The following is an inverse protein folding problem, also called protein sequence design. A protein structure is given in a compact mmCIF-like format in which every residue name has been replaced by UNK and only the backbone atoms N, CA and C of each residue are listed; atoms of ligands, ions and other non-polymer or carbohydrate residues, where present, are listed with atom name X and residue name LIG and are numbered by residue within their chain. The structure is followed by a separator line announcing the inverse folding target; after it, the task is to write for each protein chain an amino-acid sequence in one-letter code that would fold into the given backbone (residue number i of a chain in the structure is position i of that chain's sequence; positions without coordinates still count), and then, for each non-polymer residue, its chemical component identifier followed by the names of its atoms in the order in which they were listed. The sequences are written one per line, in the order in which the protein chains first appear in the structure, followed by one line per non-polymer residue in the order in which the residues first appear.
data_IF_414455399521
#
_entry.id   IF_414455399521
#
_cell.length_a   1.000
_cell.length_b   1.000
_cell.length_c   1.000
_cell.angle_alpha   90.00
_cell.angle_beta   90.00
_cell.angle_gamma   90.00
#
_symmetry.space_group_name_H-M   'P 1'
#
loop_
_entity.id
_entity.type
_entity.pdbx_description
1 polymer ?
#
# COMPACT_ATOMS: atom_id res chain seq x y z
N UNK A 1 -29.24 17.15 12.55
CA UNK A 1 -27.77 17.27 11.73
C UNK A 1 -28.11 15.89 11.41
N UNK A 2 -27.20 15.25 9.96
CA UNK A 2 -27.28 14.17 9.20
C UNK A 2 -25.98 13.14 10.38
N UNK A 3 -26.49 11.49 10.48
CA UNK A 3 -25.62 10.54 11.11
C UNK A 3 -24.33 10.60 10.58
N UNK A 4 -22.89 10.67 11.19
CA UNK A 4 -21.52 10.93 10.62
C UNK A 4 -21.69 9.25 10.07
N UNK A 5 -22.54 8.23 10.19
CA UNK A 5 -22.19 7.06 9.15
C UNK A 5 -22.43 7.33 7.83
N UNK A 6 -23.79 8.06 7.70
CA UNK A 6 -24.48 8.43 6.15
C UNK A 6 -23.85 9.68 5.68
N UNK A 7 -22.91 10.53 6.59
CA UNK A 7 -22.02 11.50 5.98
C UNK A 7 -21.14 10.81 5.17
N UNK A 8 -20.30 9.70 6.11
CA UNK A 8 -18.90 9.48 5.15
C UNK A 8 -19.54 8.41 4.08
N UNK A 9 -20.42 7.50 4.08
CA UNK A 9 -20.94 6.88 3.22
C UNK A 9 -21.43 7.65 1.82
N UNK A 10 -21.96 8.98 1.93
CA UNK A 10 -21.94 10.12 0.98
C UNK A 10 -20.69 10.55 0.22
N UNK A 11 -19.75 10.80 1.37
CA UNK A 11 -18.27 10.96 1.00
C UNK A 11 -17.64 10.00 0.09
N UNK A 12 -17.64 9.16 0.32
CA UNK A 12 -17.52 8.06 -0.04
C UNK A 12 -17.78 7.46 -1.99
N UNK A 13 -19.06 7.22 -1.59
CA UNK A 13 -20.14 7.23 -2.69
C UNK A 13 -19.45 8.76 -3.84
N UNK A 14 -19.31 9.80 -3.45
CA UNK A 14 -19.04 10.70 -4.41
C UNK A 14 -17.40 10.84 -4.70
N UNK A 15 -16.67 10.17 -3.70
CA UNK A 15 -14.92 10.33 -4.45
C UNK A 15 -14.57 8.91 -5.44
N UNK A 16 -15.73 7.92 -5.50
CA UNK A 16 -15.31 7.20 -6.73
C UNK A 16 -15.27 8.31 -8.31
N UNK A 17 -16.20 9.91 -7.98
CA UNK A 17 -15.64 10.19 -9.07
C UNK A 17 -14.45 11.08 -8.81
N UNK A 18 -13.41 10.64 -9.75
CA UNK A 18 -12.40 11.39 -9.87
C UNK A 18 -11.84 13.18 -10.21
N UNK A 19 -13.29 13.53 -10.75
CA UNK A 19 -13.29 15.21 -11.22
C UNK A 19 -14.34 16.10 -9.76
N UNK A 20 -14.62 15.51 -9.00
CA UNK A 20 -15.61 15.81 -8.03
C UNK A 20 -14.69 16.52 -7.05
N UNK A 21 -15.11 17.66 -6.97
CA UNK A 21 -14.10 18.54 -5.55
C UNK A 21 -15.25 18.70 -4.29
N UNK A 22 -14.66 18.78 -3.30
CA UNK A 22 -15.49 19.58 -1.91
C UNK A 22 -14.96 20.14 -1.39
N UNK A 23 -15.70 21.23 -1.35
CA UNK A 23 -16.32 22.53 -0.94
C UNK A 23 -16.97 22.93 0.16
N UNK A 24 -16.99 21.91 0.59
CA UNK A 24 -17.95 22.16 2.48
C UNK A 24 -17.53 21.10 3.50
N UNK A 25 -16.53 20.21 3.61
CA UNK A 25 -16.05 19.62 4.47
C UNK A 25 -15.96 19.88 6.13
N UNK A 26 -15.49 21.19 6.20
CA UNK A 26 -15.55 22.19 7.34
C UNK A 26 -16.77 21.77 8.04
N UNK A 27 -17.86 21.98 7.57
CA UNK A 27 -19.34 21.89 7.92
C UNK A 27 -19.43 20.68 8.97
N UNK A 28 -18.96 19.32 8.43
CA UNK A 28 -19.18 18.27 9.11
C UNK A 28 -18.44 17.89 10.45
N UNK A 29 -17.56 18.67 10.37
CA UNK A 29 -16.46 18.90 11.90
C UNK A 29 -17.46 19.97 12.94
N UNK A 30 -18.44 20.63 12.21
CA UNK A 30 -19.39 20.78 13.47
C UNK A 30 -20.69 20.01 14.30
N UNK A 31 -20.35 18.98 13.61
CA UNK A 31 -21.12 17.84 14.44
C UNK A 31 -20.65 16.66 15.26
N UNK A 32 -21.22 17.09 16.67
CA UNK A 32 -20.91 16.38 17.92
C UNK A 32 -21.21 14.96 17.76
N UNK A 33 -21.61 14.21 17.20
CA UNK A 33 -21.71 12.53 16.57
C UNK A 33 -20.34 12.35 16.35
N UNK A 34 -19.98 13.00 15.05
CA UNK A 34 -18.27 12.61 14.83
C UNK A 34 -17.30 12.57 16.17
N UNK A 35 -17.31 13.45 16.41
CA UNK A 35 -16.13 13.61 18.25
C UNK A 35 -16.77 12.34 18.98
N UNK A 36 -17.91 11.92 19.23
CA UNK A 36 -18.34 10.76 20.14
C UNK A 36 -17.86 9.50 19.54
N UNK A 37 -17.64 9.48 17.87
CA UNK A 37 -17.56 8.26 17.29
C UNK A 37 -15.77 8.47 17.72
N UNK A 38 -15.01 9.29 17.21
CA UNK A 38 -13.51 9.43 17.45
C UNK A 38 -13.23 8.81 18.86
N UNK A 39 -13.68 9.74 19.88
CA UNK A 39 -13.60 9.23 21.25
C UNK A 39 -13.59 7.83 21.84
N UNK A 40 -14.82 7.15 21.16
CA UNK A 40 -14.90 5.59 21.20
C UNK A 40 -13.86 5.07 20.72
N UNK A 41 -12.84 5.24 19.25
CA UNK A 41 -12.19 4.92 18.41
C UNK A 41 -11.04 4.95 19.15
N UNK A 42 -10.67 6.06 19.71
CA UNK A 42 -8.86 6.40 20.57
C UNK A 42 -9.56 5.48 22.13
N UNK A 43 -10.57 5.70 22.64
CA UNK A 43 -10.66 4.67 24.21
C UNK A 43 -10.30 3.44 23.56
N UNK A 44 -10.42 2.61 22.81
CA UNK A 44 -10.41 1.56 22.75
C UNK A 44 -8.81 0.86 21.94
N UNK A 45 -7.72 2.33 21.78
CA UNK A 45 -6.62 2.12 21.77
C UNK A 45 -5.70 2.47 23.38
N UNK A 46 -5.14 1.06 23.18
CA UNK A 46 -4.24 1.17 24.66
C UNK A 46 -3.22 2.53 24.80
N UNK A 47 -3.02 3.19 23.93
CA UNK A 47 -2.74 4.61 23.82
C UNK A 47 -2.96 5.79 24.68
N UNK A 48 -4.81 5.42 25.21
CA UNK A 48 -5.37 6.44 25.21
C UNK A 48 -4.67 7.32 26.84
N UNK A 49 -4.26 6.41 27.39
CA UNK A 49 -3.79 6.30 28.67
C UNK A 49 -2.27 7.69 29.35
N UNK A 50 -1.97 7.65 27.42
CA UNK A 50 -0.74 8.32 27.89
C UNK A 50 -1.18 10.47 27.83
N UNK A 51 -0.67 10.80 28.37
CA UNK A 51 -0.98 11.90 28.82
C UNK A 51 -0.28 12.88 27.88
N UNK A 52 -0.78 13.73 26.98
CA UNK A 52 0.14 14.79 26.45
C UNK A 52 1.04 15.90 26.77
N UNK A 53 0.81 16.59 26.45
CA UNK A 53 2.08 18.06 26.71
C UNK A 53 1.14 18.54 27.71
N UNK A 54 -0.02 18.50 28.12
CA UNK A 54 -1.21 19.00 29.05
C UNK A 54 -1.49 18.38 29.73
N UNK A 55 -0.49 17.03 30.52
CA UNK A 55 -1.13 16.35 31.59
C UNK A 55 -2.21 15.92 31.82
N UNK A 56 -3.32 16.25 30.60
CA UNK A 56 -5.24 16.08 30.95
C UNK A 56 -5.08 14.15 30.31
N UNK A 57 -5.40 13.05 30.75
CA UNK A 57 -5.96 12.09 30.23
C UNK A 57 -6.90 12.08 29.31
N UNK A 58 -7.53 10.83 28.49
CA UNK A 58 -8.58 10.92 28.10
C UNK A 58 -10.14 10.76 28.84
N UNK A 59 -9.56 10.72 30.07
CA UNK A 59 -10.56 10.48 31.09
C UNK A 59 -10.57 11.84 31.92
N UNK A 60 -11.92 12.24 31.38
CA UNK A 60 -12.43 13.87 31.65
C UNK A 60 -13.15 14.52 30.33
N UNK A 61 -13.58 13.61 29.18
CA UNK A 61 -14.22 14.13 27.99
C UNK A 61 -15.72 14.64 28.33
N UNK A 62 -16.23 15.70 28.38
CA UNK A 62 -17.32 15.87 28.73
C UNK A 62 -18.03 16.81 27.69
N UNK A 63 -19.24 16.54 27.40
CA UNK A 63 -20.08 16.97 26.10
C UNK A 63 -19.60 18.74 25.65
N UNK A 64 -19.30 19.59 26.99
CA UNK A 64 -19.01 20.61 27.01
C UNK A 64 -17.44 21.22 26.54
N UNK A 65 -16.51 20.37 26.62
CA UNK A 65 -15.17 20.53 25.59
C UNK A 65 -15.65 20.46 24.37
N UNK A 66 -16.41 19.36 24.14
CA UNK A 66 -16.22 18.98 22.56
C UNK A 66 -16.97 20.26 21.85
N UNK A 67 -18.41 20.99 22.71
CA UNK A 67 -19.00 21.87 22.32
C UNK A 67 -18.11 23.09 22.06
N UNK A 68 -16.66 23.17 23.57
CA UNK A 68 -15.93 24.15 23.57
C UNK A 68 -15.07 24.44 21.98
N UNK A 69 -14.67 22.66 21.75
CA UNK A 69 -13.67 22.56 20.66
C UNK A 69 -14.42 23.19 18.88
N UNK A 70 -15.81 22.58 19.14
CA UNK A 70 -16.58 23.11 17.95
C UNK A 70 -16.63 24.58 17.37
N UNK A 71 -17.34 25.23 18.63
CA UNK A 71 -17.47 26.69 18.87
C UNK A 71 -16.06 27.29 18.70
N UNK A 72 -14.90 26.89 19.06
CA UNK A 72 -13.07 27.47 18.34
C UNK A 72 -12.88 26.35 16.91
N UNK A 73 -13.76 25.92 16.28
CA UNK A 73 -13.38 25.70 14.93
C UNK A 73 -14.32 26.54 14.24
N UNK A 74 -15.57 26.98 14.52
CA UNK A 74 -16.69 27.64 13.60
C UNK A 74 -16.61 28.85 14.03
N UNK A 75 -15.27 29.74 14.89
CA UNK A 75 -14.56 31.23 14.87
C UNK A 75 -13.58 31.22 13.83
N UNK A 76 -12.88 30.05 13.58
CA UNK A 76 -11.30 29.53 12.86
C UNK A 76 -10.07 29.64 13.92
N UNK A 77 -10.59 30.26 15.49
CA UNK A 77 -9.73 30.50 16.04
C UNK A 77 -8.68 29.41 16.60
N UNK A 78 -9.12 28.09 16.36
CA UNK A 78 -8.54 27.03 16.69
C UNK A 78 -6.86 26.68 16.48
N UNK A 79 -6.04 26.62 17.12
CA UNK A 79 -4.50 27.07 16.93
C UNK A 79 -4.15 25.30 17.51
N UNK A 80 -3.77 24.39 17.17
CA UNK A 80 -3.21 22.96 17.40
C UNK A 80 -1.99 23.26 18.60
N UNK A 81 -2.21 22.44 19.22
CA UNK A 81 -0.97 22.38 20.42
C UNK A 81 -0.20 21.64 20.02
N UNK A 82 1.86 22.13 20.13
CA UNK A 82 2.56 21.27 19.84
C UNK A 82 2.81 20.18 20.22
N UNK A 83 3.15 19.14 19.92
CA UNK A 83 3.75 17.43 20.07
C UNK A 83 4.25 16.83 20.75
N UNK A 84 4.10 16.63 22.46
CA UNK A 84 4.84 15.95 23.05
C UNK A 84 6.28 15.31 22.78
N UNK A 85 7.67 15.52 22.26
CA UNK A 85 8.41 14.29 21.63
C UNK A 85 8.81 13.58 22.59
N UNK A 86 8.47 12.10 22.68
CA UNK A 86 9.23 11.19 23.42
C UNK A 86 9.83 9.74 22.58
N UNK A 87 10.80 9.63 23.10
CA UNK A 87 12.02 8.75 22.10
C UNK A 87 11.42 7.35 22.45
N UNK A 88 11.22 6.72 21.62
CA UNK A 88 11.05 5.09 21.78
C UNK A 88 12.14 4.12 21.40
N UNK A 89 12.46 3.48 21.67
CA UNK A 89 13.90 2.44 21.56
C UNK A 89 13.01 1.72 20.31
N UNK A 90 13.79 1.35 18.99
CA UNK A 90 13.55 0.36 18.01
C UNK A 90 13.69 -0.73 18.25
N UNK A 91 12.45 -1.70 18.60
CA UNK A 91 12.66 -3.30 18.90
C UNK A 91 13.81 -4.03 18.39
N UNK A 92 14.43 -3.56 17.33
CA UNK A 92 15.56 -4.37 16.92
C UNK A 92 16.91 -3.79 16.78
N UNK A 93 17.04 -2.49 17.12
CA UNK A 93 18.10 -1.56 17.48
C UNK A 93 18.32 -0.48 18.48
N UNK A 94 18.30 -0.91 19.88
CA UNK A 94 18.11 0.29 21.10
C UNK A 94 18.85 1.40 21.31
N UNK A 95 20.22 1.61 20.08
CA UNK A 95 20.59 2.70 19.71
C UNK A 95 20.03 3.72 18.87
N UNK A 96 19.12 3.07 17.56
CA UNK A 96 17.95 3.99 17.20
C UNK A 96 16.78 4.25 17.56
N UNK A 97 17.06 5.83 18.10
CA UNK A 97 15.33 5.77 18.60
C UNK A 97 14.71 6.39 17.78
N UNK A 98 12.96 6.12 17.66
CA UNK A 98 12.09 6.54 16.90
C UNK A 98 11.28 7.78 17.99
N UNK A 99 11.39 9.16 17.18
CA UNK A 99 10.82 10.60 18.00
C UNK A 99 9.22 10.06 17.32
N UNK A 100 8.23 10.05 18.79
CA UNK A 100 7.15 9.81 18.89
C UNK A 100 6.44 11.94 19.35
N UNK A 101 5.54 12.11 18.35
CA UNK A 101 4.91 13.41 18.91
C UNK A 101 3.76 13.32 19.67
N UNK A 102 3.69 13.29 20.71
CA UNK A 102 1.97 12.98 20.95
C UNK A 102 1.26 14.20 21.23
N UNK A 103 0.40 14.05 20.81
CA UNK A 103 -0.45 15.08 20.74
C UNK A 103 -1.06 15.59 21.97
N UNK A 104 -2.07 16.42 22.00
CA UNK A 104 -3.36 17.04 22.87
C UNK A 104 -4.09 16.12 23.01
N UNK A 105 -5.02 15.72 23.81
CA UNK A 105 -6.33 15.21 23.96
C UNK A 105 -7.28 15.56 23.13
N UNK A 106 -7.40 17.10 22.81
CA UNK A 106 -8.10 17.92 21.90
C UNK A 106 -7.80 17.90 20.56
N UNK A 107 -6.59 17.95 20.46
CA UNK A 107 -5.95 17.71 19.07
C UNK A 107 -5.99 16.21 18.49
N UNK A 108 -6.31 15.16 19.36
CA UNK A 108 -6.35 13.96 18.91
C UNK A 108 -7.62 13.76 18.24
N UNK A 109 -8.73 14.26 19.55
CA UNK A 109 -9.96 14.01 19.01
C UNK A 109 -10.42 14.82 17.50
N UNK A 110 -9.94 16.00 16.97
CA UNK A 110 -9.87 16.44 15.92
C UNK A 110 -9.18 15.75 14.81
N UNK A 111 -8.05 15.31 15.07
CA UNK A 111 -7.01 14.68 14.06
C UNK A 111 -8.00 13.48 13.50
N UNK A 112 -8.82 12.74 14.53
CA UNK A 112 -9.56 11.48 14.26
C UNK A 112 -10.46 12.03 13.65
N UNK A 113 -11.42 12.78 13.90
CA UNK A 113 -11.93 13.14 12.99
C UNK A 113 -11.82 13.37 11.81
N UNK A 114 -10.78 14.28 11.62
CA UNK A 114 -10.70 14.93 10.15
C UNK A 114 -9.68 13.24 9.69
N UNK A 115 -8.93 12.66 10.18
CA UNK A 115 -8.46 11.18 9.55
C UNK A 115 -9.72 10.38 8.99
N UNK A 116 -11.05 10.27 9.98
CA UNK A 116 -12.21 9.54 9.02
C UNK A 116 -12.95 10.36 7.85
N UNK A 117 -12.69 11.67 8.01
CA UNK A 117 -13.34 11.96 6.53
C UNK A 117 -12.29 12.08 5.39
N UNK A 118 -11.06 12.00 5.92
CA UNK A 118 -9.73 11.61 4.77
C UNK A 118 -9.90 10.50 4.64
N UNK A 119 -9.80 9.26 4.98
CA UNK A 119 -10.07 7.99 4.73
C UNK A 119 -11.52 7.95 3.81
N UNK A 120 -12.88 8.58 4.02
CA UNK A 120 -13.17 8.37 3.00
C UNK A 120 -13.53 8.69 1.65
N UNK A 121 -12.65 9.52 1.58
CA UNK A 121 -12.32 10.65 0.38
C UNK A 121 -11.36 9.46 -0.20
N UNK A 122 -10.08 9.51 0.25
CA UNK A 122 -8.91 9.15 -0.11
C UNK A 122 -9.25 7.16 -0.60
N UNK A 123 -9.49 7.04 0.11
CA UNK A 123 -9.86 5.14 0.36
C UNK A 123 -10.05 4.50 -0.89
N UNK A 124 -11.32 5.38 -1.34
CA UNK A 124 -11.72 4.73 -2.71
C UNK A 124 -10.57 4.65 -4.05
N UNK A 125 -9.47 5.93 -3.87
CA UNK A 125 -8.92 6.80 -4.77
C UNK A 125 -7.88 5.16 -4.81
N UNK A 126 -7.29 5.00 -3.69
CA UNK A 126 -5.73 4.57 -3.68
C UNK A 126 -5.76 3.18 -4.60
N UNK A 127 -4.62 3.35 -4.67
CA UNK A 127 -4.46 2.05 -5.60
C UNK A 127 -4.09 0.75 -4.67
N UNK A 128 -4.62 -0.25 -5.39
CA UNK A 128 -4.51 -1.67 -4.58
C UNK A 128 -3.18 -2.52 -3.99
N UNK A 129 -2.26 -1.71 -4.86
CA UNK A 129 -1.11 -2.22 -4.36
C UNK A 129 -0.24 -1.44 -3.37
N UNK A 130 -0.68 -0.41 -2.94
CA UNK A 130 -0.65 -0.25 -1.48
C UNK A 130 -1.49 -0.82 -0.21
N UNK A 131 -0.97 -1.07 0.65
CA UNK A 131 -1.25 -1.38 1.88
C UNK A 131 -0.95 -1.41 2.96
N UNK A 132 -0.34 -0.37 3.16
CA UNK A 132 0.28 0.23 4.35
C UNK A 132 -0.93 1.05 5.30
N UNK A 133 -1.45 0.80 6.42
CA UNK A 133 -2.30 1.73 7.40
C UNK A 133 -3.54 1.99 6.71
N UNK A 134 -3.78 1.16 6.17
CA UNK A 134 -5.36 1.39 5.56
C UNK A 134 -6.35 0.17 6.14
N UNK A 135 -7.86 0.94 6.16
CA UNK A 135 -8.58 -0.45 6.50
C UNK A 135 -8.62 -1.70 6.10
N UNK A 136 -8.83 -2.94 6.68
CA UNK A 136 -8.86 -3.69 6.16
C UNK A 136 -7.47 -4.68 5.34
N UNK A 137 -6.68 -3.70 5.39
CA UNK A 137 -5.28 -4.31 4.56
C UNK A 137 -4.54 -4.32 5.99
N UNK A 138 -3.77 -5.51 5.57
CA UNK A 138 -2.42 -5.91 6.92
C UNK A 138 -1.03 -6.19 5.69
N UNK A 139 0.06 -6.52 6.83
CA UNK A 139 1.04 -6.84 6.36
C UNK A 139 1.09 -7.95 5.49
N UNK A 140 0.27 -9.26 5.87
CA UNK A 140 -0.04 -10.26 5.53
C UNK A 140 -0.63 -10.16 3.96
N UNK A 141 -1.74 -9.07 3.59
CA UNK A 141 -2.03 -8.79 2.24
C UNK A 141 -1.35 -8.29 1.70
N UNK A 142 -0.11 -7.83 1.71
CA UNK A 142 0.86 -7.55 0.90
C UNK A 142 1.98 -8.62 0.24
N UNK A 143 2.30 -9.60 1.66
CA UNK A 143 2.66 -10.30 1.02
C UNK A 143 2.07 -11.75 0.68
N UNK A 144 0.47 -11.76 0.45
CA UNK A 144 -0.41 -12.85 -0.09
C UNK A 144 -0.54 -12.27 -1.76
N UNK A 145 -0.42 -11.06 -1.69
CA UNK A 145 -0.44 -9.86 -3.34
C UNK A 145 1.34 -10.05 -3.91
N UNK A 146 2.18 -10.47 -3.33
CA UNK A 146 3.52 -10.38 -3.44
C UNK A 146 3.75 -11.64 -4.10
N UNK A 147 3.20 -13.14 -3.34
CA UNK A 147 3.09 -14.57 -3.67
C UNK A 147 2.18 -14.86 -5.33
N UNK A 148 1.15 -14.26 -5.27
CA UNK A 148 0.43 -14.31 -6.38
C UNK A 148 0.85 -13.68 -7.70
N UNK A 149 1.29 -12.39 -7.45
CA UNK A 149 1.71 -11.42 -8.61
C UNK A 149 2.96 -11.35 -9.13
N UNK A 150 4.48 -11.69 -8.55
CA UNK A 150 5.81 -11.76 -8.72
C UNK A 150 6.31 -12.98 -9.25
N UNK A 151 5.32 -13.33 -10.38
CA UNK A 151 5.22 -14.78 -11.25
C UNK A 151 6.51 -14.61 -12.11
N UNK A 152 7.71 -14.95 -11.78
CA UNK A 152 8.81 -14.86 -12.64
C UNK A 152 9.74 -13.58 -12.82
N UNK A 153 9.42 -12.88 -11.34
CA UNK A 153 10.88 -12.00 -11.41
C UNK A 153 11.67 -12.45 -11.71
N UNK A 154 13.29 -11.92 -11.96
CA UNK A 154 14.68 -12.22 -11.84
C UNK A 154 15.56 -11.26 -11.19
N UNK A 155 14.95 -9.84 -11.04
CA UNK A 155 15.44 -9.40 -9.57
C UNK A 155 14.18 -8.37 -8.72
N UNK A 156 14.71 -8.47 -7.96
CA UNK A 156 13.87 -7.80 -6.88
C UNK A 156 14.92 -5.78 -6.60
N UNK A 157 13.91 -5.28 -7.01
CA UNK A 157 14.36 -3.77 -5.98
C UNK A 157 13.59 -3.27 -4.67
N UNK A 158 14.67 -3.30 -3.43
CA UNK A 158 13.84 -2.88 -2.31
C UNK A 158 14.34 -1.63 -2.32
N UNK A 159 13.00 -0.86 -1.58
CA UNK A 159 12.92 0.50 -1.51
C UNK A 159 12.53 0.93 -0.45
N UNK A 160 13.48 1.82 0.62
CA UNK A 160 13.37 2.51 1.91
C UNK A 160 13.18 3.75 1.60
N UNK A 161 12.12 4.34 1.56
CA UNK A 161 12.28 6.19 1.66
C UNK A 161 12.87 6.81 3.17
N UNK A 162 14.26 7.60 2.79
CA UNK A 162 14.81 7.90 4.58
C UNK A 162 13.63 8.94 5.11
N UNK A 163 13.46 8.26 6.26
CA UNK A 163 12.59 9.60 6.64
C UNK A 163 11.57 10.63 6.34
N UNK A 164 10.56 9.58 6.11
CA UNK A 164 9.73 9.47 5.15
C UNK A 164 8.36 10.70 5.71
N UNK A 165 8.41 10.73 7.00
CA UNK A 165 7.57 11.55 7.97
C UNK A 165 8.03 12.76 8.66
N UNK A 166 9.41 12.48 8.29
CA UNK A 166 10.30 13.65 8.76
C UNK A 166 10.76 14.55 7.56
N UNK A 167 10.75 14.31 6.50
CA UNK A 167 11.26 15.06 4.52
C UNK A 167 9.78 15.24 4.27
N UNK A 168 8.59 15.23 4.20
CA UNK A 168 7.78 15.79 3.66
C UNK A 168 7.66 17.13 3.49
N UNK A 169 7.64 17.66 1.97
CA UNK A 169 6.95 19.28 1.67
C UNK A 169 5.66 19.71 2.22
N UNK A 170 5.82 20.33 3.01
CA UNK A 170 4.21 20.44 3.18
C UNK A 170 3.26 21.47 2.17
N UNK A 171 4.57 21.85 1.07
CA UNK A 171 3.52 22.75 0.17
C UNK A 171 2.94 21.67 -1.04
N UNK A 172 4.00 20.81 -1.05
CA UNK A 172 3.71 19.73 -2.31
C UNK A 172 2.37 18.95 -1.93
N UNK A 173 2.23 18.18 -0.76
CA UNK A 173 0.86 17.71 0.12
C UNK A 173 -0.17 18.47 0.39
N UNK A 174 -0.02 19.55 0.35
CA UNK A 174 -1.35 20.86 0.37
C UNK A 174 -1.76 21.11 -1.07
N UNK A 175 -0.85 21.08 -1.90
CA UNK A 175 -1.01 20.95 -3.54
C UNK A 175 -2.03 19.83 -4.01
N UNK A 176 -1.45 18.47 -3.56
CA UNK A 176 -1.62 17.36 -3.64
C UNK A 176 -3.68 17.46 -3.17
N UNK A 177 -3.64 17.59 -1.94
CA UNK A 177 -4.76 17.74 -1.26
C UNK A 177 -6.06 18.83 -1.71
N UNK A 178 -5.39 20.04 -2.57
CA UNK A 178 -6.01 20.99 -3.30
C UNK A 178 -6.66 20.40 -4.33
N UNK A 179 -6.22 19.58 -4.93
CA UNK A 179 -6.77 18.81 -6.13
C UNK A 179 -8.12 18.18 -5.65
N UNK A 180 -8.28 17.74 -4.84
CA UNK A 180 -9.56 17.07 -4.16
C UNK A 180 -10.20 17.63 -3.42
N UNK A 181 -9.84 18.71 -2.70
CA UNK A 181 -10.27 19.59 -1.94
C UNK A 181 -10.10 20.88 -1.69
N UNK A 182 -11.11 21.78 -2.15
CA UNK A 182 -11.32 23.26 -2.49
C UNK A 182 -11.72 23.82 -1.15
N UNK A 183 -12.33 23.74 -0.01
CA UNK A 183 -12.45 23.53 1.55
C UNK A 183 -11.32 24.39 1.84
N UNK A 184 -11.18 26.04 1.33
CA UNK A 184 -9.44 26.71 2.04
C UNK A 184 -9.60 26.46 3.72
N UNK A 185 -10.73 26.37 4.95
CA UNK A 185 -10.93 26.30 5.87
C UNK A 185 -10.19 24.95 6.51
N UNK A 186 -10.87 24.01 5.76
CA UNK A 186 -10.17 22.75 6.03
C UNK A 186 -8.92 22.84 5.72
N UNK A 187 -8.27 23.37 4.31
CA UNK A 187 -6.86 23.50 4.09
C UNK A 187 -6.08 24.37 5.27
N UNK A 188 -6.43 25.13 5.70
CA UNK A 188 -5.62 26.09 6.79
C UNK A 188 -5.70 25.04 7.79
N UNK A 189 -6.83 24.71 8.28
CA UNK A 189 -6.85 23.86 9.75
C UNK A 189 -5.69 22.77 9.17
N UNK A 190 -5.54 22.00 8.44
CA UNK A 190 -4.34 21.10 7.77
C UNK A 190 -2.78 21.81 8.06
N UNK A 191 -3.07 23.23 7.47
CA UNK A 191 -1.84 23.71 7.67
C UNK A 191 -1.00 24.24 8.75
N UNK A 192 -2.56 24.26 9.49
CA UNK A 192 -1.65 24.87 11.03
C UNK A 192 -1.55 23.29 12.04
N UNK A 193 -2.00 22.07 11.42
CA UNK A 193 -1.52 21.05 11.90
C UNK A 193 -0.12 20.47 11.90
N UNK A 194 0.30 20.83 10.28
CA UNK A 194 1.64 20.37 10.03
C UNK A 194 2.13 21.65 10.97
N UNK A 195 2.32 22.97 10.75
CA UNK A 195 3.02 23.86 11.45
C UNK A 195 3.01 24.02 13.13
N UNK A 196 2.37 23.08 13.43
CA UNK A 196 1.83 22.95 15.19
C UNK A 196 3.08 22.41 15.94
N UNK A 197 4.34 22.64 15.36
CA UNK A 197 5.64 22.25 15.32
C UNK A 197 5.65 20.66 16.39
N UNK A 198 6.92 20.67 17.41
CA UNK A 198 7.06 19.73 18.70
C UNK A 198 7.48 20.30 19.87
N UNK A 199 7.58 19.81 20.71
CA UNK A 199 8.32 20.38 21.97
C UNK A 199 8.70 19.47 22.44
N UNK A 200 10.43 19.87 22.87
CA UNK A 200 11.07 18.70 23.01
C UNK A 200 11.84 19.23 24.44
N UNK A 201 12.08 18.72 25.53
CA UNK A 201 12.67 18.81 26.86
C UNK A 201 12.15 20.70 26.91
N UNK A 202 11.35 20.81 26.99
CA UNK A 202 10.36 22.31 27.15
C UNK A 202 11.28 23.54 26.57
N UNK A 203 11.39 22.91 24.62
CA UNK A 203 11.98 24.13 24.38
C UNK A 203 11.04 23.38 22.94
N UNK A 204 10.23 25.21 22.19
CA UNK A 204 9.62 24.43 21.10
C UNK A 204 10.57 24.91 19.91
N UNK A 205 10.35 23.57 19.15
CA UNK A 205 10.89 23.58 17.82
C UNK A 205 9.36 23.51 16.47
N UNK A 206 10.08 24.26 15.70
CA UNK A 206 9.08 24.60 14.77
C UNK A 206 9.33 23.27 13.44
N UNK A 207 8.14 22.62 13.04
CA UNK A 207 8.30 21.70 12.30
C UNK A 207 8.64 22.58 10.87
N UNK A 208 10.02 22.52 10.17
CA UNK A 208 10.21 23.17 8.42
C UNK A 208 9.63 22.14 8.11
N UNK A 209 9.91 20.86 8.30
CA UNK A 209 9.58 20.31 7.13
C UNK A 209 8.76 18.86 7.87
N UNK A 210 8.37 17.62 7.49
CA UNK A 210 7.46 16.56 7.81
C UNK A 210 6.33 16.83 9.18
N UNK A 211 5.40 15.72 8.91
CA UNK A 211 4.57 15.49 10.03
C UNK A 211 4.55 14.89 11.49
N UNK A 212 4.34 15.26 12.60
CA UNK A 212 4.87 14.87 13.80
C UNK A 212 4.13 12.96 13.97
N UNK A 213 5.50 12.57 13.76
CA UNK A 213 4.73 11.06 14.45
C UNK A 213 4.52 10.55 15.11
N UNK A 214 2.92 9.97 15.25
CA UNK A 214 1.62 10.35 16.35
C UNK A 214 0.85 10.60 16.38
N UNK A 215 0.71 11.75 15.68
CA UNK A 215 -0.86 11.94 15.55
C UNK A 215 -1.68 11.29 14.27
N UNK A 216 -2.83 10.97 14.58
CA UNK A 216 -3.72 10.18 13.64
C UNK A 216 -3.99 10.19 12.21
N UNK A 217 -3.47 12.08 12.01
CA UNK A 217 -3.36 11.55 10.30
C UNK A 217 -2.22 11.55 9.98
N UNK A 218 -1.47 11.13 10.89
CA UNK A 218 -0.01 11.28 9.69
C UNK A 218 0.09 10.09 8.50
N UNK A 219 -0.83 8.75 8.93
CA UNK A 219 -0.43 7.60 8.14
C UNK A 219 -1.42 7.52 6.75
N UNK A 220 -2.40 8.47 7.29
CA UNK A 220 -3.57 8.89 6.10
C UNK A 220 -2.83 10.16 4.82
N UNK A 221 -2.04 11.05 5.37
CA UNK A 221 -1.74 12.38 5.12
C UNK A 221 0.05 11.67 4.09
N UNK A 222 0.51 10.55 4.62
CA UNK A 222 1.98 9.82 4.03
C UNK A 222 1.17 8.91 2.50
N UNK A 223 0.00 8.37 3.02
CA UNK A 223 -0.42 7.26 1.95
C UNK A 223 -1.07 8.29 1.20
N UNK A 224 -1.46 9.28 0.96
CA UNK A 224 -2.08 10.52 -0.15
C UNK A 224 -0.40 10.85 -1.03
N UNK A 225 0.34 11.60 0.06
CA UNK A 225 1.61 11.64 -0.80
C UNK A 225 2.29 10.45 -1.57
N UNK A 226 2.45 10.04 -1.49
CA UNK A 226 3.20 8.29 -1.85
C UNK A 226 2.07 7.88 -2.87
N UNK A 227 0.75 8.46 -2.86
CA UNK A 227 -0.01 7.96 -4.23
C UNK A 227 0.28 8.18 -5.42
N UNK A 228 1.38 9.47 -5.46
CA UNK A 228 1.81 10.36 -6.74
C UNK A 228 2.78 9.15 -7.41
N UNK A 229 3.55 8.78 -6.50
CA UNK A 229 4.70 7.79 -6.46
C UNK A 229 3.92 6.19 -7.21
N UNK A 230 3.05 5.92 -6.79
CA UNK A 230 1.65 4.70 -6.98
C UNK A 230 1.38 4.88 -8.28
N UNK A 231 1.19 5.95 -8.38
CA UNK A 231 1.13 6.61 -10.28
C UNK A 231 1.87 6.28 -11.09
N UNK A 232 2.91 6.90 -10.91
CA UNK A 232 4.14 7.13 -11.41
C UNK A 232 4.63 5.90 -11.95
N UNK A 233 4.32 4.68 -10.74
CA UNK A 233 4.99 3.46 -10.82
C UNK A 233 3.89 2.20 -11.79
N UNK A 234 2.70 2.88 -11.83
CA UNK A 234 1.91 2.37 -12.64
C UNK A 234 1.76 2.74 -14.55
N UNK A 235 2.31 4.24 -14.94
CA UNK A 235 2.59 4.48 -15.47
C UNK A 235 3.88 3.97 -16.08
N UNK A 236 4.81 3.91 -15.77
CA UNK A 236 5.98 3.21 -15.62
C UNK A 236 5.72 1.81 -15.87
N UNK A 237 5.19 0.80 -15.52
CA UNK A 237 4.64 -0.43 -15.35
C UNK A 237 3.80 -0.75 -17.11
N UNK A 238 3.47 0.35 -17.21
CA UNK A 238 3.08 0.69 -18.74
C UNK A 238 3.95 0.78 -19.62
N UNK A 239 4.89 1.61 -20.23
CA UNK A 239 5.61 1.71 -20.94
C UNK A 239 7.02 0.69 -20.72
N UNK A 240 7.07 -0.09 -19.37
CA UNK A 240 7.94 -1.01 -19.60
C UNK A 240 7.82 -2.50 -20.49
N UNK A 241 6.45 -2.74 -19.95
CA UNK A 241 5.48 -3.95 -20.44
C UNK A 241 5.58 -3.88 -21.45
N UNK A 242 6.37 -5.19 -22.12
CA UNK A 242 6.36 -5.59 -23.28
C UNK A 242 5.39 -6.50 -23.41
N UNK A 243 4.03 -7.06 -24.47
CA UNK A 243 3.02 -7.76 -24.28
C UNK A 243 3.78 -9.49 -25.37
N UNK A 244 4.63 -9.70 -24.62
CA UNK A 244 4.48 -11.34 -25.53
C UNK A 244 5.61 -12.21 -25.03
N UNK A 245 4.87 -12.67 -23.92
CA UNK A 245 5.62 -14.34 -23.68
C UNK A 245 5.34 -15.13 -24.97
N UNK A 246 6.56 -15.62 -25.59
CA UNK A 246 6.10 -16.33 -26.72
C UNK A 246 6.13 -17.71 -26.36
N UNK A 247 4.68 -18.40 -26.60
CA UNK A 247 4.24 -19.54 -26.58
C UNK A 247 5.44 -20.50 -27.17
N UNK A 248 6.18 -21.18 -26.59
CA UNK A 248 7.08 -21.91 -27.35
C UNK A 248 6.24 -23.17 -28.39
N UNK A 249 6.49 -22.66 -29.79
CA UNK A 249 5.76 -23.92 -30.53
C UNK A 249 6.04 -25.07 -30.41
N UNK A 250 6.67 -25.64 -29.93
CA UNK A 250 6.81 -27.14 -29.41
C UNK A 250 5.90 -27.50 -28.64
N UNK A 251 5.72 -26.67 -27.48
CA UNK A 251 4.69 -26.69 -26.61
C UNK A 251 3.33 -26.48 -27.12
N UNK A 252 3.06 -25.90 -27.89
CA UNK A 252 1.64 -25.02 -28.60
C UNK A 252 1.25 -26.56 -29.74
N UNK A 253 2.25 -26.93 -30.28
CA UNK A 253 1.97 -28.08 -31.55
C UNK A 253 1.58 -29.49 -30.45
N UNK A 254 2.30 -29.71 -29.49
CA UNK A 254 2.28 -30.59 -28.55
C UNK A 254 0.50 -30.94 -28.03
N UNK A 255 -0.05 -29.71 -27.33
CA UNK A 255 -1.45 -28.95 -26.50
C UNK A 255 -2.35 -29.69 -27.52
N UNK A 256 -2.07 -28.87 -28.47
CA UNK A 256 -2.96 -29.10 -29.69
C UNK A 256 -3.08 -30.64 -30.48
N UNK A 257 -1.71 -31.34 -30.62
CA UNK A 257 -1.78 -33.06 -30.22
C UNK A 257 -2.63 -33.61 -29.21
N UNK A 258 -2.64 -33.17 -28.35
CA UNK A 258 -3.41 -33.71 -26.94
C UNK A 258 -4.83 -33.92 -27.07
N UNK A 259 -5.08 -32.03 -27.79
CA UNK A 259 -6.93 -31.71 -27.94
C UNK A 259 -7.38 -32.45 -29.01
N UNK A 260 -6.53 -32.69 -29.91
CA UNK A 260 -6.73 -33.68 -30.93
C UNK A 260 -7.32 -35.17 -30.79
N UNK A 261 -6.44 -35.53 -30.31
CA UNK A 261 -6.44 -37.04 -29.94
C UNK A 261 -7.73 -37.14 -28.56
N UNK A 262 -7.31 -36.22 -27.95
CA UNK A 262 -8.99 -36.61 -27.23
C UNK A 262 -10.21 -35.82 -28.05
N UNK A 263 -9.88 -35.13 -28.57
CA UNK A 263 -11.59 -35.10 -29.17
C UNK A 263 -11.89 -36.23 -30.15
N UNK A 264 -10.74 -36.95 -30.68
CA UNK A 264 -11.02 -38.12 -31.38
C UNK A 264 -11.48 -39.27 -30.32
N UNK A 265 -10.87 -39.28 -29.29
CA UNK A 265 -11.03 -41.03 -28.67
C UNK A 265 -12.52 -40.57 -27.86
N UNK A 266 -13.28 -38.97 -27.29
CA UNK A 266 -14.43 -38.57 -26.48
C UNK A 266 -15.47 -39.76 -27.85
N UNK A 267 -15.19 -39.25 -29.18
CA UNK A 267 -16.24 -39.73 -29.82
C UNK A 267 -16.50 -41.36 -30.38
N UNK A 268 -15.09 -41.88 -29.97
CA UNK A 268 -15.71 -43.09 -30.04
C UNK A 268 -15.21 -44.28 -28.47
N UNK A 269 -14.97 -43.72 -27.52
CA UNK A 269 -14.88 -43.97 -26.37
C UNK A 269 -15.73 -44.74 -25.80
N UNK A 270 -17.32 -44.82 -26.35
CA UNK A 270 -18.65 -45.54 -25.53
C UNK A 270 -18.39 -46.82 -26.47
N UNK A 271 -18.22 -47.03 -27.90
CA UNK A 271 -17.79 -48.26 -28.39
C UNK A 271 -16.53 -49.00 -28.38
N UNK A 272 -15.55 -48.94 -27.33
CA UNK A 272 -14.49 -49.37 -26.95
C UNK A 272 -14.26 -50.62 -26.03
N UNK A 273 -13.83 -51.51 -26.43
CA UNK A 273 -13.42 -52.45 -25.14
C UNK A 273 -12.62 -52.17 -23.92
N UNK A 274 -12.94 -52.63 -23.11
CA UNK A 274 -11.39 -52.12 -21.95
C UNK A 274 -10.22 -52.21 -21.95
N UNK A 275 -10.47 -53.24 -23.07
CA UNK A 275 -8.39 -52.92 -22.84
C UNK A 275 -7.99 -51.82 -24.02
N UNK A 276 -8.99 -51.55 -24.94
CA UNK A 276 -8.38 -50.31 -25.83
C UNK A 276 -8.23 -48.78 -24.97
N UNK A 277 -9.63 -48.87 -24.37
CA UNK A 277 -9.47 -47.64 -23.26
C UNK A 277 -8.39 -48.06 -22.60
N UNK A 278 -8.12 -48.57 -22.35
CA UNK A 278 -6.45 -48.65 -21.32
C UNK A 278 -5.25 -48.41 -21.72
N UNK A 279 -5.44 -49.00 -23.47
CA UNK A 279 -3.77 -48.25 -24.40
C UNK A 279 -4.07 -46.98 -24.31
N UNK A 280 -5.46 -46.82 -24.78
CA UNK A 280 -5.74 -45.12 -25.46
C UNK A 280 -5.25 -44.23 -23.90
N UNK A 281 -5.52 -44.31 -22.86
CA UNK A 281 -5.36 -43.90 -21.63
C UNK A 281 -3.59 -43.99 -21.13
N UNK A 282 -3.07 -44.65 -22.05
CA UNK A 282 -1.51 -44.76 -21.24
C UNK A 282 -0.94 -44.20 -22.27
N UNK A 283 -1.08 -44.10 -23.83
CA UNK A 283 -0.88 -43.46 -24.51
C UNK A 283 -1.25 -41.29 -24.17
N UNK A 284 -2.51 -41.37 -23.72
CA UNK A 284 -2.58 -39.53 -23.46
C UNK A 284 -1.63 -39.49 -22.41
N UNK A 285 -1.66 -40.47 -21.52
CA UNK A 285 -0.63 -40.30 -20.09
C UNK A 285 1.29 -40.03 -20.44
N UNK A 286 0.96 -40.85 -21.74
CA UNK A 286 2.93 -40.33 -22.02
C UNK A 286 3.06 -39.07 -22.69
N UNK A 287 1.84 -39.00 -23.37
CA UNK A 287 1.78 -37.26 -24.25
C UNK A 287 1.72 -36.49 -23.18
N UNK A 288 0.91 -36.28 -22.58
CA UNK A 288 1.22 -35.25 -21.15
C UNK A 288 2.14 -35.56 -20.12
N UNK A 289 3.30 -36.56 -20.48
CA UNK A 289 4.71 -36.41 -19.88
C UNK A 289 5.53 -35.88 -20.96
N UNK A 290 5.57 -36.32 -22.21
CA UNK A 290 6.07 -35.62 -23.26
C UNK A 290 5.59 -33.92 -23.16
N UNK A 291 4.70 -33.29 -22.83
CA UNK A 291 4.52 -31.88 -23.02
C UNK A 291 4.84 -31.52 -21.35
N UNK A 292 4.96 -32.19 -20.23
CA UNK A 292 5.38 -31.43 -19.16
C UNK A 292 7.11 -31.58 -19.30
N UNK A 293 8.05 -32.14 -20.32
CA UNK A 293 9.02 -32.24 -19.95
C UNK A 293 9.55 -30.74 -21.07
N UNK A 294 8.77 -30.62 -21.76
CA UNK A 294 8.65 -29.35 -22.62
C UNK A 294 7.80 -27.94 -22.08
N UNK A 295 9.19 -26.77 -21.44
CA UNK A 295 8.96 -25.80 -20.92
C UNK A 295 7.47 -24.91 -21.73
N UNK A 296 6.12 -24.27 -21.27
CA UNK A 296 5.83 -23.64 -22.00
C UNK A 296 5.61 -22.04 -22.67
N UNK A 297 7.14 -21.84 -21.82
CA UNK A 297 7.94 -20.66 -22.72
C UNK A 297 9.54 -20.95 -22.36
N UNK A 298 10.08 -20.72 -23.64
CA UNK A 298 11.45 -20.79 -23.60
C UNK A 298 12.34 -20.17 -22.59
N UNK A 299 13.16 -21.00 -21.58
CA UNK A 299 13.70 -20.45 -20.78
C UNK A 299 14.74 -19.83 -20.91
N UNK A 300 14.80 -19.17 -22.25
CA UNK A 300 15.28 -17.95 -22.40
C UNK A 300 14.90 -17.05 -23.50
N UNK A 301 13.62 -16.46 -22.91
CA UNK A 301 12.87 -15.30 -23.35
C UNK A 301 13.51 -13.90 -22.61
N UNK A 302 14.17 -12.98 -23.23
CA UNK A 302 14.65 -11.59 -23.24
C UNK A 302 13.99 -10.66 -23.20
N UNK A 303 12.67 -10.99 -24.10
CA UNK A 303 11.34 -10.62 -24.49
C UNK A 303 10.50 -10.31 -23.83
N UNK A 304 10.42 -10.80 -22.87
CA UNK A 304 8.93 -10.49 -21.61
C UNK A 304 10.02 -9.31 -20.89
N UNK A 305 9.35 -8.53 -20.69
CA UNK A 305 9.41 -7.07 -19.85
C UNK A 305 8.08 -7.43 -18.98
N UNK A 306 8.22 -7.35 -17.73
CA UNK A 306 7.10 -7.11 -16.85
C UNK A 306 7.61 -6.57 -15.27
N UNK A 307 7.14 -4.94 -15.09
CA UNK A 307 7.18 -5.02 -13.52
C UNK A 307 5.93 -5.27 -12.94
N UNK A 308 6.22 -5.61 -11.55
CA UNK A 308 5.37 -5.59 -10.45
C UNK A 308 5.71 -5.10 -9.50
N UNK A 309 4.76 -4.23 -8.80
CA UNK A 309 5.01 -3.45 -7.76
C UNK A 309 4.07 -3.33 -6.56
N UNK A 310 4.61 -3.58 -5.07
CA UNK A 310 3.92 -3.83 -4.04
C UNK A 310 4.59 -2.41 -3.07
N UNK A 311 3.89 -1.97 -2.04
CA UNK A 311 4.14 -0.70 -1.27
C UNK A 311 3.19 -0.94 0.42
N UNK A 312 4.14 -0.99 0.73
CA UNK A 312 3.39 -1.02 2.73
C UNK A 312 4.16 -0.04 3.29
N UNK A 313 3.61 1.32 3.02
CA UNK A 313 3.98 2.68 3.93
C UNK A 313 5.16 3.13 3.17
N UNK A 314 6.17 3.55 3.62
CA UNK A 314 7.63 3.69 3.34
C UNK A 314 8.63 2.90 2.57
N UNK A 315 7.78 1.86 2.68
CA UNK A 315 8.84 -0.04 2.35
C UNK A 315 7.63 -0.28 0.79
N UNK A 316 9.01 -0.18 -0.47
CA UNK A 316 8.26 -0.85 -1.09
C UNK A 316 8.85 -1.75 -1.78
N UNK A 317 8.60 -2.76 -2.92
CA UNK A 317 9.32 -3.84 -3.46
C UNK A 317 8.78 -3.95 -4.71
N UNK A 318 9.86 -3.53 -5.87
CA UNK A 318 9.83 -3.74 -7.21
C UNK A 318 10.15 -4.93 -7.87
N UNK A 319 9.04 -5.80 -8.52
CA UNK A 319 9.82 -6.96 -9.57
C UNK A 319 10.26 -7.14 -10.20
N UNK A 320 11.29 -7.01 -10.71
CA UNK A 320 11.85 -6.41 -12.37
C UNK A 320 11.75 -7.74 -13.23
N UNK A 321 11.07 -8.30 -13.99
CA UNK A 321 11.23 -9.53 -14.55
C UNK A 321 11.83 -9.34 -16.25
N UNK A 322 13.73 -8.81 -16.30
CA UNK A 322 14.42 -8.06 -16.91
C UNK A 322 15.75 -8.28 -16.90
N UNK A 323 16.67 -7.58 -17.24
CA UNK A 323 17.91 -7.32 -17.34
C UNK A 323 18.13 -7.17 -15.60
N UNK A 324 19.59 -6.79 -15.39
CA UNK A 324 20.42 -6.27 -14.40
C UNK A 324 19.86 -4.70 -14.22
N UNK A 325 20.00 -4.29 -15.54
CA UNK A 325 20.11 -2.86 -16.51
C UNK A 325 19.03 -2.05 -16.17
N UNK A 326 17.69 -2.98 -16.61
CA UNK A 326 16.63 -2.13 -16.36
C UNK A 326 16.50 -2.21 -14.74
N UNK A 327 16.58 -3.16 -13.91
CA UNK A 327 16.40 -2.90 -12.62
C UNK A 327 17.52 -1.66 -12.17
N UNK A 328 18.91 -1.10 -12.47
CA UNK A 328 19.75 -0.31 -12.19
C UNK A 328 18.82 1.11 -12.72
N UNK A 329 18.50 1.09 -13.89
CA UNK A 329 17.47 2.36 -14.68
C UNK A 329 16.35 2.51 -13.68
N UNK A 330 15.25 1.36 -13.47
CA UNK A 330 14.61 1.69 -12.78
C UNK A 330 14.86 2.75 -11.51
N UNK A 331 16.21 2.08 -10.59
CA UNK A 331 16.07 3.05 -9.40
C UNK A 331 16.86 4.32 -9.76
N UNK A 332 17.24 4.17 -10.42
CA UNK A 332 17.85 5.95 -11.29
C UNK A 332 16.55 7.03 -11.60
N UNK A 333 15.53 6.41 -11.86
CA UNK A 333 14.17 7.05 -12.29
C UNK A 333 13.83 7.37 -11.18
N UNK A 334 13.21 6.46 -10.53
CA UNK A 334 12.46 6.30 -9.08
C UNK A 334 13.15 7.67 -8.29
N UNK A 335 14.96 7.73 -8.21
CA UNK A 335 15.48 8.55 -7.61
C UNK A 335 15.46 10.23 -8.07
N UNK A 336 15.63 9.99 -8.94
CA UNK A 336 15.55 11.66 -10.04
C UNK A 336 13.85 11.82 -9.42
N UNK A 337 12.79 10.77 -10.14
CA UNK A 337 11.20 11.55 -9.66
C UNK A 337 11.06 11.67 -8.02
N UNK A 338 11.75 10.98 -7.36
CA UNK A 338 11.53 11.01 -5.97
C UNK A 338 12.36 12.61 -5.56
N UNK A 339 13.39 12.70 -5.45
CA UNK A 339 13.86 13.81 -5.26
C UNK A 339 13.07 15.42 -6.25
N UNK A 340 12.86 14.85 -7.60
CA UNK A 340 12.47 16.50 -8.32
C UNK A 340 11.01 16.98 -7.88
N UNK A 341 9.37 15.32 -8.45
CA UNK A 341 8.44 15.82 -8.02
C UNK A 341 8.12 15.62 -6.55
N UNK A 342 8.78 14.79 -5.43
CA UNK A 342 8.49 14.37 -3.66
C UNK A 342 9.36 14.79 -3.41
N UNK A 343 10.67 15.90 -3.00
CA UNK A 343 11.40 15.95 -2.67
C UNK A 343 12.05 14.98 -1.30
N UNK A 344 11.72 13.96 -1.95
CA UNK A 344 12.31 12.79 -0.98
C UNK A 344 13.49 12.37 -1.59
N UNK A 345 14.69 11.83 0.10
CA UNK A 345 15.52 11.16 -0.53
C UNK A 345 15.18 9.81 -0.39
N UNK A 346 15.67 8.60 -1.44
CA UNK A 346 15.81 7.17 -1.18
C UNK A 346 17.30 7.00 -0.21
N UNK A 347 17.38 6.06 0.52
CA UNK A 347 17.73 5.48 1.67
C UNK A 347 18.69 4.58 0.58
N UNK A 348 20.21 4.99 0.16
CA UNK A 348 20.97 4.30 -0.70
C UNK A 348 21.59 3.25 -0.15
N UNK A 349 21.58 3.32 1.57
CA UNK A 349 22.22 1.96 2.19
C UNK A 349 21.42 0.70 2.32
N UNK A 350 20.12 1.31 2.48
CA UNK A 350 18.85 0.17 2.26
C UNK A 350 18.43 -0.11 0.80
N UNK A 351 18.29 0.61 0.20
CA UNK A 351 17.93 0.34 -1.75
C UNK A 351 19.07 -0.53 -2.36
N UNK A 352 18.50 -1.72 -1.70
CA UNK A 352 19.26 -3.42 -2.64
C UNK A 352 18.54 -3.94 -3.59
N UNK A 353 19.22 -3.91 -4.77
CA UNK A 353 18.83 -4.59 -6.10
C UNK A 353 19.61 -5.93 -5.97
N UNK A 354 18.69 -7.19 -5.33
CA UNK A 354 18.26 -8.50 -4.74
C UNK A 354 18.48 -9.40 -6.22
N UNK A 355 19.24 -10.09 -6.34
CA UNK A 355 18.91 -11.37 -7.37
C UNK A 355 17.89 -12.34 -7.01
N UNK A 356 16.78 -12.92 -7.44
CA UNK A 356 16.35 -13.88 -7.03
C UNK A 356 16.92 -15.38 -7.09
N UNK A 357 18.44 -15.49 -6.95
CA UNK A 357 19.17 -16.71 -6.34
C UNK A 357 19.22 -16.11 -4.98
N UNK A 358 19.46 -15.38 -4.26
CA UNK A 358 19.41 -14.39 -3.18
C UNK A 358 17.49 -14.53 -2.04
N UNK A 359 17.52 -14.35 -1.16
CA UNK A 359 16.56 -13.85 -0.76
C UNK A 359 16.54 -12.58 -0.16
N UNK A 360 15.10 -11.72 -1.23
CA UNK A 360 14.45 -10.66 -0.87
C UNK A 360 13.99 -10.58 0.78
N UNK A 361 14.58 -9.29 1.33
CA UNK A 361 13.77 -9.29 2.94
C UNK A 361 12.75 -7.93 2.55
N UNK A 362 11.45 -8.27 3.19
CA UNK A 362 10.55 -7.38 2.87
C UNK A 362 9.21 -8.10 4.19
N UNK A 363 9.57 -6.15 4.91
CA UNK A 363 8.40 -6.79 6.06
C UNK A 363 9.06 -7.34 6.57
N UNK A 364 10.51 -8.03 7.25
CA UNK A 364 11.09 -8.77 8.21
C UNK A 364 10.71 -10.63 7.24
N UNK A 365 10.07 -10.49 6.37
CA UNK A 365 9.87 -11.88 5.97
C UNK A 365 10.94 -12.35 4.62
N UNK A 366 11.65 -13.00 4.46
CA UNK A 366 12.78 -13.72 3.66
C UNK A 366 11.63 -14.05 2.03
N UNK A 367 11.61 -13.20 0.82
CA UNK A 367 10.98 -13.80 -0.27
C UNK A 367 11.42 -14.67 -0.70
N UNK A 368 11.80 -16.05 -1.21
CA UNK A 368 12.26 -17.01 -1.83
C UNK A 368 11.64 -17.15 -3.32
N UNK A 369 12.25 -17.22 -4.25
CA UNK A 369 11.97 -17.56 -5.62
C UNK A 369 12.12 -19.06 -5.77
N UNK A 370 10.75 -20.19 -5.71
CA UNK A 370 10.32 -21.75 -5.44
C UNK A 370 11.33 -21.85 -7.31
N UNK A 371 12.37 -22.62 -7.14
CA UNK A 371 12.96 -22.92 -8.66
C UNK A 371 12.28 -24.69 -8.53
N UNK A 372 11.36 -25.16 -7.38
CA UNK A 372 11.71 -26.51 -7.56
C UNK A 372 10.65 -26.68 -8.33
N UNK A 373 10.45 -27.77 -9.23
CA UNK A 373 9.57 -28.19 -10.50
C UNK A 373 8.86 -29.43 -9.56
N UNK A 374 8.29 -28.98 -8.36
CA UNK A 374 7.54 -30.32 -7.91
C UNK A 374 5.94 -30.09 -8.23
N UNK A 375 5.31 -31.42 -7.99
CA UNK A 375 3.55 -31.33 -8.54
C UNK A 375 3.29 -31.49 -7.21
N UNK A 376 2.11 -30.91 -7.07
CA UNK A 376 1.16 -31.35 -6.25
C UNK A 376 -0.07 -31.40 -6.84
N UNK A 377 -0.91 -32.43 -6.95
CA UNK A 377 -2.35 -32.64 -7.30
C UNK A 377 -3.35 -31.89 -6.15
N UNK A 378 -3.67 -30.88 -7.05
CA UNK A 378 -4.93 -30.12 -6.53
C UNK A 378 -6.24 -31.44 -6.35
N UNK A 379 -7.26 -30.41 -5.50
CA UNK A 379 -8.68 -31.08 -5.07
C UNK A 379 -9.40 -31.67 -6.20
N UNK A 380 -8.90 -31.27 -7.48
CA UNK A 380 -10.04 -31.42 -8.48
C UNK A 380 -9.11 -32.59 -9.73
N UNK A 381 -8.06 -33.17 -8.52
CA UNK A 381 -7.43 -34.11 -9.40
C UNK A 381 -6.66 -33.81 -10.32
N UNK A 382 -6.51 -32.84 -10.77
CA UNK A 382 -5.37 -31.94 -11.67
C UNK A 382 -4.06 -31.91 -11.19
N UNK A 383 -3.17 -32.67 -11.97
CA UNK A 383 -1.55 -32.41 -11.24
C UNK A 383 -1.29 -30.75 -12.04
N UNK A 384 -0.57 -30.15 -10.91
CA UNK A 384 0.14 -28.76 -11.25
C UNK A 384 1.52 -28.57 -10.58
N UNK A 385 2.35 -28.12 -11.23
CA UNK A 385 2.91 -27.71 -10.26
C UNK A 385 3.10 -26.75 -9.53
N UNK A 386 3.90 -26.59 -8.14
CA UNK A 386 3.88 -26.03 -7.24
C UNK A 386 4.67 -24.56 -7.79
N UNK A 387 4.17 -24.00 -7.84
CA UNK A 387 4.51 -21.93 -8.05
C UNK A 387 5.07 -21.62 -6.57
#
# INVERSE_FOLDING_TARGET
MRKPTDVLNSLSDKSKNPMYKYERLYRNLYNPEFYLLAYKNIYTNDGSMTPGVDGVTTDGMSLERIDKIIASLKDHSYRPNPARRTYIAKKNNPAKKRPLGIPSGDDKLVQEVVRMILESIYEPTFSNVSHGFRPGKSCHTALVKIQNTFTGAKWFVEGDIQACFDSFDHHVLIEILRRRIKDEAFIGLMWKFLKAGYMEQWKYHKTYTGTPQGSGISPILANIYLNELDKYMEEYKQEFSRPARTVNPAHRNMASRIFRYKAKNDKVWNTLGAEEQKKRARILRQMRAEQRNLPTHPLRETSYKSLQYVRYADDFLVGVVGSREDAERLKQDLAVFLKGKLGLTLSAEKTKITNTAQCARFLNYDIYVSRSQDIKRLKNGKRQRVY
#
